data_IF_728088346046
#
_entry.id   IF_728088346046
#
_cell.length_a   1.000
_cell.length_b   1.000
_cell.length_c   1.000
_cell.angle_alpha   90.00
_cell.angle_beta   90.00
_cell.angle_gamma   90.00
#
_symmetry.space_group_name_H-M   'P 1'
#
loop_
_entity.id
_entity.type
_entity.pdbx_description
1 polymer ?
#
# COMPACT_ATOMS: atom_id res chain seq x y z
N UNK A 1 -19.71 -20.72 10.52
CA UNK A 1 -18.27 -20.61 9.95
C UNK A 1 -18.70 -20.19 8.48
N UNK A 2 -19.86 -20.62 7.40
CA UNK A 2 -19.95 -20.27 6.40
C UNK A 2 -20.46 -18.75 6.15
N UNK A 3 -21.62 -18.26 7.42
CA UNK A 3 -21.51 -16.49 7.00
C UNK A 3 -20.39 -15.68 7.69
N UNK A 4 -19.43 -15.88 8.32
CA UNK A 4 -18.72 -15.21 8.68
C UNK A 4 -17.41 -15.22 7.85
N UNK A 5 -17.17 -15.64 6.77
CA UNK A 5 -16.05 -15.93 6.30
C UNK A 5 -16.65 -15.12 5.03
N UNK A 6 -17.18 -14.57 4.24
CA UNK A 6 -17.43 -13.56 3.42
C UNK A 6 -17.36 -11.98 4.03
N UNK A 7 -17.54 -11.79 5.14
CA UNK A 7 -17.27 -10.75 6.16
C UNK A 7 -16.26 -10.74 6.37
N UNK A 8 -15.79 -11.45 6.77
CA UNK A 8 -14.39 -11.38 7.26
C UNK A 8 -13.19 -10.83 5.80
N UNK A 9 -13.43 -12.17 4.63
CA UNK A 9 -12.99 -11.86 3.71
C UNK A 9 -12.89 -10.07 3.32
N UNK A 10 -14.35 -9.70 2.67
CA UNK A 10 -14.16 -8.23 2.27
C UNK A 10 -13.83 -7.14 3.92
N UNK A 11 -13.74 -7.90 4.66
CA UNK A 11 -13.05 -6.68 5.57
C UNK A 11 -11.90 -6.87 5.62
N UNK A 12 -10.88 -7.64 5.45
CA UNK A 12 -9.77 -8.07 4.41
C UNK A 12 -9.43 -7.04 3.91
N UNK A 13 -9.63 -7.42 2.59
CA UNK A 13 -10.23 -6.53 1.13
C UNK A 13 -10.19 -4.82 1.49
N UNK A 14 -11.32 -4.85 2.46
CA UNK A 14 -11.29 -3.06 2.47
C UNK A 14 -10.18 -2.74 3.52
N UNK A 15 -9.26 -3.41 4.58
CA UNK A 15 -8.32 -2.85 5.13
C UNK A 15 -7.24 -2.94 4.57
N UNK A 16 -7.17 -3.49 3.08
CA UNK A 16 -5.50 -4.10 2.46
C UNK A 16 -5.40 -2.69 1.50
N UNK A 17 -6.74 -2.19 1.32
CA UNK A 17 -7.55 -1.31 -0.25
C UNK A 17 -6.94 -0.23 1.09
N UNK A 18 -7.53 0.11 1.66
CA UNK A 18 -7.17 1.11 2.91
C UNK A 18 -6.00 1.49 3.19
N UNK A 19 -4.78 0.44 3.45
CA UNK A 19 -3.74 0.79 3.32
C UNK A 19 -2.97 1.15 2.59
N UNK A 20 -3.04 0.57 1.07
CA UNK A 20 -1.98 0.68 -0.53
C UNK A 20 -3.04 1.60 -0.88
N UNK A 21 -4.25 2.37 -1.14
CA UNK A 21 -4.61 2.85 -1.56
C UNK A 21 -3.73 4.34 -1.41
N UNK A 22 -4.15 4.78 -0.67
CA UNK A 22 -3.24 6.34 -0.46
C UNK A 22 -2.02 5.97 -0.75
N UNK A 23 -1.10 5.00 -0.19
CA UNK A 23 0.37 5.22 -0.71
C UNK A 23 0.40 5.23 -2.12
N UNK A 24 -0.33 4.01 -2.84
CA UNK A 24 -0.40 4.38 -4.39
C UNK A 24 -0.44 5.15 -5.62
N UNK A 25 -1.90 6.09 -4.60
CA UNK A 25 -2.53 7.09 -5.51
C UNK A 25 -1.64 8.70 -5.42
N UNK A 26 -1.23 8.59 -3.57
CA UNK A 26 -0.77 10.32 -3.46
C UNK A 26 0.31 10.43 -4.21
N UNK A 27 1.62 9.93 -4.90
CA UNK A 27 2.41 10.08 -5.43
C UNK A 27 1.59 10.78 -6.88
N UNK A 28 0.67 10.22 -7.39
CA UNK A 28 -0.23 10.95 -9.09
C UNK A 28 -1.16 11.89 -8.44
N UNK A 29 -1.68 11.73 -7.57
CA UNK A 29 -2.61 13.09 -6.54
C UNK A 29 -2.06 14.39 -7.05
N UNK A 30 -0.33 14.03 -6.02
CA UNK A 30 0.21 15.01 -5.85
C UNK A 30 1.39 15.89 -7.17
N UNK A 31 1.21 15.28 -8.07
CA UNK A 31 1.67 15.35 -9.68
C UNK A 31 0.73 16.07 -10.30
N UNK A 32 -0.21 15.96 -9.77
CA UNK A 32 -1.09 16.76 -10.32
C UNK A 32 -1.47 18.90 -9.80
N UNK A 33 -0.46 18.94 -8.92
CA UNK A 33 -0.62 19.93 -7.86
C UNK A 33 0.96 20.73 -8.00
N UNK A 34 0.32 22.23 -8.09
CA UNK A 34 1.97 22.73 -8.40
C UNK A 34 2.03 23.13 -7.14
N UNK A 35 3.90 23.47 -6.68
CA UNK A 35 4.06 23.80 -5.42
C UNK A 35 3.58 25.13 -4.91
N UNK A 36 2.88 25.24 -4.09
CA UNK A 36 1.62 25.96 -3.37
C UNK A 36 0.79 26.22 -3.56
N UNK A 37 -0.13 25.24 -4.40
CA UNK A 37 -1.80 24.81 -3.94
C UNK A 37 -2.03 24.27 -2.77
N UNK A 38 -3.16 24.20 -2.08
CA UNK A 38 -3.89 23.96 -1.11
C UNK A 38 -4.69 22.74 -1.79
N UNK A 39 -4.02 21.55 -0.85
CA UNK A 39 -4.57 20.47 -1.41
C UNK A 39 -5.90 20.02 -1.62
N UNK A 40 -6.12 19.69 -2.71
CA UNK A 40 -7.50 19.61 -3.37
C UNK A 40 -8.13 18.41 -2.55
N UNK A 41 -9.38 18.45 -2.73
CA UNK A 41 -10.16 17.10 -1.67
C UNK A 41 -9.64 16.18 -1.81
N UNK A 42 -9.22 15.32 -3.05
CA UNK A 42 -9.23 13.87 -3.06
C UNK A 42 -7.71 13.59 -1.98
N UNK A 43 -6.98 14.76 -2.68
CA UNK A 43 -5.79 14.69 -1.93
C UNK A 43 -5.43 15.10 -0.63
N UNK A 44 -6.34 15.41 0.22
CA UNK A 44 -6.73 15.88 1.58
C UNK A 44 -7.68 14.64 1.98
N UNK A 45 -8.06 14.07 1.40
CA UNK A 45 -8.57 12.71 1.95
C UNK A 45 -7.58 11.26 1.88
N UNK A 46 -7.28 11.13 1.26
CA UNK A 46 -5.92 10.40 1.27
C UNK A 46 -5.08 10.97 2.71
N UNK A 47 -4.53 11.96 2.24
CA UNK A 47 -3.74 12.39 3.63
C UNK A 47 -4.46 12.48 5.03
N UNK A 48 -5.65 12.17 5.40
CA UNK A 48 -6.45 12.53 6.31
C UNK A 48 -6.96 10.71 6.73
N UNK A 49 -6.69 9.58 5.37
CA UNK A 49 -6.73 8.24 5.88
C UNK A 49 -5.23 7.87 6.20
N UNK A 50 -4.28 8.14 5.73
CA UNK A 50 -3.04 8.37 6.24
C UNK A 50 -2.33 8.34 7.00
N UNK A 51 -2.73 9.73 7.37
CA UNK A 51 -2.66 10.28 9.28
C UNK A 51 -3.55 8.99 10.35
N UNK A 52 -4.65 9.01 10.01
CA UNK A 52 -5.94 7.96 11.11
C UNK A 52 -5.90 6.93 11.01
N UNK A 53 -5.62 5.98 9.73
CA UNK A 53 -5.94 5.00 9.69
C UNK A 53 -4.66 3.56 9.84
N UNK A 54 -3.62 4.43 9.74
CA UNK A 54 -2.35 3.38 9.23
C UNK A 54 -1.86 2.39 10.33
N UNK A 55 -2.10 2.44 11.67
CA UNK A 55 -1.96 1.32 12.97
C UNK A 55 -2.99 0.94 13.15
N UNK A 56 -4.53 0.84 13.07
CA UNK A 56 -5.60 0.25 13.21
C UNK A 56 -5.57 -0.49 11.46
N UNK A 57 -5.60 0.10 10.49
CA UNK A 57 -5.65 -0.90 9.29
C UNK A 57 -4.41 -2.19 9.55
N UNK A 58 -2.99 -1.80 10.00
CA UNK A 58 -2.20 -2.44 9.58
C UNK A 58 -2.73 -4.05 10.70
N UNK A 59 -2.98 -3.40 11.82
CA UNK A 59 -3.24 -4.60 12.75
C UNK A 59 -4.09 -5.18 12.56
N UNK A 60 -5.69 -4.48 12.26
CA UNK A 60 -6.99 -4.96 12.04
C UNK A 60 -6.53 -5.84 10.07
N UNK A 61 -5.49 -5.77 9.59
CA UNK A 61 -5.27 -6.38 8.15
C UNK A 61 -4.46 -7.51 8.85
N UNK A 62 -3.29 -7.72 9.88
CA UNK A 62 -2.92 -8.87 10.19
C UNK A 62 -4.04 -9.88 11.42
N UNK A 63 -4.50 -9.45 11.69
CA UNK A 63 -5.49 -10.20 12.63
C UNK A 63 -6.51 -11.05 11.42
N UNK A 64 -7.19 -9.67 10.86
CA UNK A 64 -8.44 -10.91 9.50
C UNK A 64 -7.27 -11.76 8.67
N UNK A 65 -6.04 -11.57 8.71
CA UNK A 65 -5.16 -12.11 7.89
C UNK A 65 -4.77 -13.58 8.00
N UNK A 66 -4.32 -13.74 9.76
CA UNK A 66 -4.35 -14.96 10.32
C UNK A 66 -5.79 -15.41 10.44
N UNK A 67 -6.57 -14.57 10.76
CA UNK A 67 -8.13 -15.48 11.05
C UNK A 67 -8.77 -15.99 9.40
N UNK A 68 -8.33 -15.60 8.40
CA UNK A 68 -8.80 -16.37 6.86
C UNK A 68 -7.57 -17.50 6.85
N UNK A 69 -6.15 -17.38 7.54
CA UNK A 69 -5.46 -18.45 7.23
C UNK A 69 -5.85 -19.54 8.03
N UNK A 70 -6.61 -19.33 9.45
CA UNK A 70 -6.84 -20.08 10.46
C UNK A 70 -8.12 -21.13 10.27
N UNK A 71 -8.84 -20.25 9.09
CA UNK A 71 -10.63 -20.58 8.52
C UNK A 71 -10.40 -21.33 7.31
N UNK A 72 -9.89 -21.07 6.84
CA UNK A 72 -9.24 -21.77 5.12
C UNK A 72 -8.38 -23.01 5.42
N UNK A 73 -7.40 -23.02 6.51
CA UNK A 73 -6.52 -24.13 6.96
C UNK A 73 -5.49 -24.47 6.49
N UNK A 74 -4.42 -25.32 6.66
CA UNK A 74 -3.45 -25.40 6.31
C UNK A 74 -3.05 -25.74 4.84
N UNK A 75 -4.02 -26.60 4.60
CA UNK A 75 -3.54 -27.17 3.24
C UNK A 75 -4.00 -26.02 1.97
N UNK A 76 -4.50 -24.98 2.35
CA UNK A 76 -4.08 -23.42 1.19
C UNK A 76 -2.91 -23.11 1.37
N UNK A 77 -2.24 -23.48 1.86
CA UNK A 77 -0.50 -22.95 2.19
C UNK A 77 0.10 -24.35 1.12
N UNK A 78 -0.59 -25.56 0.61
CA UNK A 78 0.30 -26.30 -0.63
C UNK A 78 0.05 -25.45 -2.07
N UNK A 79 -0.08 -24.95 -2.14
CA UNK A 79 -0.39 -24.27 -3.02
C UNK A 79 0.28 -23.41 -3.57
N UNK A 80 1.70 -23.31 -4.42
CA UNK A 80 2.64 -22.28 -4.81
C UNK A 80 2.71 -21.69 -5.30
N UNK A 81 1.73 -21.14 -5.94
CA UNK A 81 1.11 -19.55 -6.47
C UNK A 81 0.57 -18.72 -5.13
N UNK A 82 -0.14 -19.67 -4.46
CA UNK A 82 -0.15 -18.78 -3.40
C UNK A 82 1.16 -18.52 -2.13
N UNK A 83 1.81 -19.18 -2.61
CA UNK A 83 3.47 -19.01 -1.17
C UNK A 83 3.99 -17.64 -1.81
N UNK A 84 3.85 -17.64 -3.34
CA UNK A 84 4.56 -16.67 -3.73
C UNK A 84 3.66 -15.52 -3.84
N UNK A 85 2.19 -15.09 -4.18
CA UNK A 85 1.39 -14.19 -4.05
C UNK A 85 1.97 -13.86 -2.63
N UNK A 86 1.50 -14.37 -1.38
CA UNK A 86 1.96 -13.82 0.03
C UNK A 86 3.34 -13.46 0.22
N UNK A 87 4.38 -14.11 -0.23
CA UNK A 87 5.60 -13.67 -0.42
C UNK A 87 5.91 -12.66 -0.96
N UNK A 88 5.34 -11.91 -2.11
CA UNK A 88 5.00 -10.72 -3.03
C UNK A 88 3.94 -9.80 -2.17
N UNK A 89 3.38 -10.44 -1.46
CA UNK A 89 2.49 -8.93 -0.89
C UNK A 89 2.95 -9.26 0.44
N UNK A 90 3.90 -9.85 1.03
CA UNK A 90 4.50 -9.58 2.56
C UNK A 90 5.46 -8.52 2.36
N UNK A 91 6.41 -9.10 1.13
CA UNK A 91 7.61 -8.15 0.71
C UNK A 91 7.07 -6.32 0.18
N UNK A 92 5.67 -6.35 -0.47
CA UNK A 92 5.04 -5.24 -0.62
C UNK A 92 4.72 -4.35 0.40
N UNK A 93 4.44 -4.93 1.38
CA UNK A 93 4.20 -4.28 2.38
C UNK A 93 5.43 -4.21 3.27
N UNK A 94 6.15 -4.47 3.27
CA UNK A 94 7.17 -4.26 4.50
C UNK A 94 7.96 -2.71 3.44
N UNK A 95 7.61 -2.60 1.72
CA UNK A 95 7.94 -1.70 1.48
C UNK A 95 7.37 -0.54 1.86
N UNK A 96 6.06 -0.66 1.77
CA UNK A 96 5.03 0.14 2.31
C UNK A 96 4.96 1.06 3.29
N UNK A 97 5.40 0.04 4.66
CA UNK A 97 5.47 0.90 5.73
C UNK A 97 6.81 1.14 6.42
N UNK A 98 7.79 0.55 5.75
CA UNK A 98 9.33 1.36 6.09
C UNK A 98 10.25 2.22 4.98
N UNK A 99 9.45 2.01 3.74
CA UNK A 99 10.37 3.29 2.83
C UNK A 99 9.27 4.08 2.40
N UNK A 100 8.21 3.84 1.79
CA UNK A 100 7.39 4.44 1.17
C UNK A 100 6.41 5.64 2.34
N UNK A 101 6.04 5.66 3.81
CA UNK A 101 5.64 5.96 4.55
C UNK A 101 6.31 7.38 5.09
N UNK A 102 7.81 7.14 5.46
CA UNK A 102 8.82 7.87 6.10
C UNK A 102 9.17 9.20 4.99
N UNK A 103 9.37 8.33 3.76
CA UNK A 103 9.59 9.29 2.28
C UNK A 103 8.50 10.03 2.29
N UNK A 104 7.04 9.44 2.48
CA UNK A 104 5.75 10.50 2.29
C UNK A 104 5.69 11.29 3.29
N UNK A 105 5.79 11.20 4.59
CA UNK A 105 6.06 12.29 5.85
C UNK A 105 6.70 13.38 5.69
N UNK A 106 8.49 12.82 5.13
CA UNK A 106 9.25 14.07 5.00
C UNK A 106 9.19 14.70 3.62
N UNK A 107 8.09 14.21 2.71
CA UNK A 107 8.07 15.23 1.00
C UNK A 107 6.51 16.05 1.78
N UNK A 108 5.51 15.41 2.88
CA UNK A 108 4.77 16.31 2.68
C UNK A 108 4.59 17.43 4.05
N UNK A 109 6.27 17.25 4.73
CA UNK A 109 6.44 18.29 5.67
C UNK A 109 7.58 19.33 5.48
N UNK A 110 7.71 18.76 4.08
CA UNK A 110 8.28 20.14 3.94
C UNK A 110 7.66 21.49 3.91
N UNK A 111 8.87 22.35 4.29
CA UNK A 111 8.40 24.01 4.52
C UNK A 111 8.03 24.82 3.89
N UNK A 112 7.43 25.91 3.07
CA UNK A 112 7.73 26.76 2.16
C UNK A 112 7.82 27.96 3.30
N UNK A 113 8.27 29.19 2.66
CA UNK A 113 9.41 28.77 1.28
C UNK A 113 10.87 28.05 1.21
N UNK A 114 10.97 27.47 0.44
CA UNK A 114 11.91 26.58 0.20
C UNK A 114 13.36 27.29 -0.43
N UNK A 115 14.73 27.10 0.02
CA UNK A 115 15.88 27.30 -0.64
C UNK A 115 15.84 26.50 -1.82
N UNK A 116 16.87 27.01 -2.94
CA UNK A 116 17.07 26.43 -4.24
C UNK A 116 17.68 25.05 -4.19
N UNK A 117 18.55 25.13 -2.90
CA UNK A 117 18.94 23.64 -2.81
C UNK A 117 18.11 22.69 -2.23
N UNK A 118 17.48 23.26 -1.53
CA UNK A 118 16.27 22.74 -0.86
C UNK A 118 15.14 21.64 -1.55
N UNK A 119 14.88 23.11 -2.64
CA UNK A 119 14.06 22.51 -4.11
C UNK A 119 14.51 21.51 -4.88
N UNK A 120 16.07 21.38 -5.31
CA UNK A 120 16.42 20.08 -5.96
C UNK A 120 16.68 19.00 -4.98
N UNK A 121 16.98 18.96 -3.43
CA UNK A 121 17.17 17.86 -3.24
C UNK A 121 15.40 16.99 -2.91
N UNK A 122 13.89 18.31 -2.91
CA UNK A 122 13.28 17.44 -2.63
C UNK A 122 12.50 16.98 -4.06
N UNK A 123 12.81 17.55 -5.34
CA UNK A 123 12.30 16.90 -6.39
C UNK A 123 13.78 16.01 -6.85
N UNK A 124 14.56 15.34 -6.00
CA UNK A 124 15.19 14.54 -6.06
C UNK A 124 14.52 13.31 -5.66
N UNK A 125 14.10 13.58 -4.39
CA UNK A 125 13.18 12.65 -3.05
C UNK A 125 11.46 12.10 -3.78
N UNK A 126 10.88 12.63 -4.48
CA UNK A 126 9.70 13.04 -5.12
C UNK A 126 10.23 12.06 -5.94
N UNK A 127 10.94 11.77 -6.89
CA UNK A 127 11.56 11.34 -8.02
C UNK A 127 11.31 9.71 -7.44
N UNK A 128 12.48 9.69 -6.61
CA UNK A 128 12.80 7.98 -5.93
C UNK A 128 11.50 7.51 -5.45
N UNK A 129 10.67 8.40 -4.82
CA UNK A 129 9.42 8.04 -4.44
C UNK A 129 8.29 7.26 -5.37
N UNK A 130 8.19 7.65 -6.57
CA UNK A 130 7.91 7.27 -7.68
C UNK A 130 8.18 5.89 -8.47
N UNK A 131 9.89 5.70 -8.60
CA UNK A 131 10.09 4.27 -8.62
C UNK A 131 9.56 3.39 -7.74
N UNK A 132 9.72 3.90 -6.02
CA UNK A 132 9.10 2.94 -5.38
C UNK A 132 7.72 2.39 -5.56
N UNK A 133 6.83 3.70 -5.67
CA UNK A 133 5.27 3.65 -6.08
C UNK A 133 5.01 2.15 -7.51
N UNK A 134 5.69 2.71 -8.16
CA UNK A 134 6.16 1.72 -10.04
C UNK A 134 6.57 0.20 -9.48
N UNK A 135 7.50 -0.34 -8.42
CA UNK A 135 7.73 -1.48 -7.86
C UNK A 135 6.17 -1.96 -7.06
N UNK A 136 5.90 -0.99 -6.31
CA UNK A 136 4.71 -1.69 -5.27
C UNK A 136 3.40 -1.62 -6.36
N UNK A 137 3.33 -0.97 -7.47
CA UNK A 137 1.85 -1.44 -8.42
C UNK A 137 2.72 -2.69 -9.36
N UNK A 138 3.27 -2.62 -9.85
CA UNK A 138 3.81 -3.71 -10.42
C UNK A 138 4.02 -4.98 -9.39
N UNK A 139 4.50 -5.44 -7.93
CA UNK A 139 4.17 -6.24 -7.25
C UNK A 139 2.90 -6.56 -7.17
N UNK A 140 1.91 -5.44 -7.14
CA UNK A 140 0.03 -5.94 -7.06
C UNK A 140 -0.26 -6.46 -8.47
N UNK A 141 0.05 -6.27 -9.32
CA UNK A 141 -0.11 -6.51 -10.65
C UNK A 141 0.03 -8.00 -10.68
N UNK A 142 1.44 -8.40 -10.17
CA UNK A 142 1.86 -10.04 -10.45
C UNK A 142 1.27 -10.85 -9.28
N UNK A 143 0.80 -10.08 -8.17
CA UNK A 143 0.02 -11.33 -7.11
C UNK A 143 -1.81 -11.31 -8.05
N UNK A 144 -1.72 -10.15 -8.74
CA UNK A 144 -2.93 -10.48 -9.40
C UNK A 144 -2.95 -11.24 -10.84
N UNK A 145 -2.00 -11.51 -11.10
CA UNK A 145 -2.13 -12.23 -12.21
C UNK A 145 -1.80 -13.68 -11.74
N UNK A 146 -0.74 -13.95 -10.58
CA UNK A 146 -0.43 -15.39 -9.72
C UNK A 146 -2.09 -15.59 -9.47
N UNK A 147 -2.84 -14.69 -8.92
CA UNK A 147 -4.56 -15.51 -8.14
C UNK A 147 -5.49 -15.83 -9.37
N UNK A 148 -5.02 -14.97 -10.21
CA UNK A 148 -6.15 -15.33 -12.07
C UNK A 148 -5.65 -16.32 -12.49
N UNK A 149 -4.06 -16.71 -12.55
CA UNK A 149 -3.63 -17.51 -13.34
C UNK A 149 -3.08 -18.85 -12.92
N UNK A 150 -3.31 -19.13 -11.68
CA UNK A 150 -2.98 -20.18 -10.42
C UNK A 150 -2.22 -21.12 -11.00
N UNK A 151 -0.90 -20.72 -11.87
CA UNK A 151 0.18 -21.28 -12.55
C UNK A 151 0.50 -22.57 -10.96
N UNK A 152 0.53 -23.58 -12.17
CA UNK A 152 1.15 -24.74 -11.43
C UNK A 152 3.28 -24.55 -11.32
N UNK A 153 3.63 -23.89 -10.11
CA UNK A 153 4.84 -23.08 -9.62
C UNK A 153 5.24 -24.87 -9.30
N UNK A 154 6.03 -25.88 -9.56
CA UNK A 154 6.67 -26.94 -9.23
C UNK A 154 5.40 -27.85 -8.08
#
# INVERSE_FOLDING_TARGET
MPTLFPILLLTHIALAVGLFLPSLLLPFALRAQAPGDEAGGPARGLLWLQAHGTVGFGIGLALTGVALAVALGPALFGQPWLIAALGVYAANLAVAFFVQRPNLRRLLGARTPMSDGDRAAWNARARRQRYVSYAMATAVGVIGFLMSTKPALW
#
